data_IF_638737839340
#
_entry.id   IF_638737839340
#
_cell.length_a   1.000
_cell.length_b   1.000
_cell.length_c   1.000
_cell.angle_alpha   90.00
_cell.angle_beta   90.00
_cell.angle_gamma   90.00
#
_symmetry.space_group_name_H-M   'P 1'
#
loop_
_entity.id
_entity.type
_entity.pdbx_description
1 polymer ?
#
# COMPACT_ATOMS: atom_id res chain seq x y z
N UNK A 1 8.64 11.73 29.68
CA UNK A 1 8.24 11.97 28.27
C UNK A 1 7.07 11.11 28.06
N UNK A 2 6.53 12.19 27.17
CA UNK A 2 4.70 11.10 26.74
C UNK A 2 4.96 10.83 25.75
N UNK A 3 4.33 9.76 25.85
CA UNK A 3 4.42 8.63 24.82
C UNK A 3 3.48 9.04 23.85
N UNK A 4 4.10 8.51 22.26
CA UNK A 4 3.63 8.84 21.18
C UNK A 4 1.87 9.03 20.86
N UNK A 5 1.57 7.61 21.35
CA UNK A 5 -0.18 7.05 21.76
C UNK A 5 -0.66 7.23 22.71
N UNK A 6 -0.22 8.32 23.70
CA UNK A 6 -1.11 8.87 24.55
C UNK A 6 -1.55 10.22 24.18
N UNK A 7 -3.23 9.91 24.80
CA UNK A 7 -4.16 11.06 24.72
C UNK A 7 -4.81 11.26 23.24
N UNK A 8 -4.65 9.84 22.06
CA UNK A 8 -4.89 10.16 20.66
C UNK A 8 -5.89 9.01 20.90
N UNK A 9 -6.81 9.80 19.53
CA UNK A 9 -8.22 9.06 19.16
C UNK A 9 -7.76 8.30 18.17
N UNK A 10 -7.65 7.21 17.93
CA UNK A 10 -7.37 5.59 17.03
C UNK A 10 -8.61 5.69 15.99
N UNK A 11 -8.30 5.47 14.81
CA UNK A 11 -9.54 4.77 14.09
C UNK A 11 -8.80 3.63 13.50
N UNK A 12 -9.75 2.55 13.93
CA UNK A 12 -9.19 1.67 13.24
C UNK A 12 -9.84 1.09 11.72
N UNK A 13 -9.46 0.58 10.81
CA UNK A 13 -9.77 0.68 9.49
C UNK A 13 -9.63 -0.97 9.07
N UNK A 14 -10.14 -2.34 9.29
CA UNK A 14 -10.04 -3.10 8.80
C UNK A 14 -10.70 -3.58 7.18
N UNK A 15 -9.36 -3.60 6.44
CA UNK A 15 -9.80 -4.08 4.55
C UNK A 15 -9.41 -5.72 4.79
N UNK A 16 -8.81 -6.48 6.09
CA UNK A 16 -8.15 -7.48 5.98
C UNK A 16 -9.10 -9.14 5.10
N UNK A 17 -11.07 -8.44 5.09
CA UNK A 17 -11.52 -9.46 4.83
C UNK A 17 -11.96 -9.31 3.56
N UNK A 18 -11.70 -8.20 3.03
CA UNK A 18 -12.37 -7.82 1.50
C UNK A 18 -11.04 -7.63 1.01
N UNK A 19 -10.86 -8.20 -0.74
CA UNK A 19 -10.10 -7.45 -1.55
C UNK A 19 -10.52 -6.42 -1.69
N UNK A 20 -10.08 -5.17 -1.59
CA UNK A 20 -10.55 -4.02 -1.39
C UNK A 20 -11.50 -3.13 -3.11
N UNK A 21 -10.11 -4.13 -4.19
CA UNK A 21 -10.42 -3.77 -5.41
C UNK A 21 -9.62 -4.41 -6.30
N UNK A 22 -10.28 -4.56 -7.56
CA UNK A 22 -9.59 -5.21 -8.73
C UNK A 22 -8.19 -4.46 -8.88
N UNK A 23 -8.07 -3.44 -8.55
CA UNK A 23 -6.60 -2.36 -8.64
C UNK A 23 -5.70 -2.03 -7.39
N UNK A 24 -4.87 -2.70 -7.67
CA UNK A 24 -3.85 -2.18 -5.92
C UNK A 24 -3.59 -0.57 -5.88
N UNK A 25 -3.72 -0.47 -7.10
CA UNK A 25 -3.33 1.20 -6.69
C UNK A 25 -4.78 1.65 -5.77
N UNK A 26 -5.36 1.33 -5.96
CA UNK A 26 -7.02 2.36 -4.91
C UNK A 26 -6.55 1.85 -3.76
N UNK A 27 -6.25 0.84 -2.98
CA UNK A 27 -5.57 0.51 -1.67
C UNK A 27 -4.47 1.58 -1.21
N UNK A 28 -3.55 1.72 -2.41
CA UNK A 28 -2.73 3.24 -1.58
C UNK A 28 -3.22 4.03 -2.32
N UNK A 29 -4.03 4.42 -2.84
CA UNK A 29 -4.62 5.83 -2.51
C UNK A 29 -5.80 6.09 -2.13
N UNK A 30 -6.01 4.91 -1.29
CA UNK A 30 -6.57 5.12 0.01
C UNK A 30 -5.66 5.63 1.25
N UNK A 31 -4.55 5.12 1.53
CA UNK A 31 -3.35 5.38 2.24
C UNK A 31 -3.15 7.10 2.02
N UNK A 32 -3.08 7.71 0.98
CA UNK A 32 -3.05 8.43 0.53
C UNK A 32 -3.98 9.95 0.95
N UNK A 33 -5.25 9.47 1.04
CA UNK A 33 -6.60 10.03 1.41
C UNK A 33 -6.98 10.08 3.02
N UNK A 34 -5.87 9.29 3.70
CA UNK A 34 -6.50 8.92 5.18
C UNK A 34 -5.48 9.72 5.92
N UNK A 35 -4.04 10.12 5.04
CA UNK A 35 -2.87 10.79 5.17
C UNK A 35 -3.72 12.29 5.20
N UNK A 36 -4.07 12.76 4.36
CA UNK A 36 -5.12 14.09 3.67
C UNK A 36 -6.00 14.25 5.18
N UNK A 37 -6.73 13.27 5.33
CA UNK A 37 -7.65 13.70 6.20
C UNK A 37 -7.01 13.71 7.66
N UNK A 38 -5.95 12.76 8.02
CA UNK A 38 -5.68 13.40 9.74
C UNK A 38 -4.62 14.26 9.30
N UNK A 39 -3.90 14.42 8.47
CA UNK A 39 -3.09 16.35 8.46
C UNK A 39 -4.58 17.27 8.35
N UNK A 40 -6.07 17.06 7.96
CA UNK A 40 -6.45 18.04 8.12
C UNK A 40 -7.55 18.30 10.01
N UNK A 41 -6.92 17.63 10.44
CA UNK A 41 -7.49 16.98 12.14
C UNK A 41 -8.89 16.29 11.85
N UNK A 42 -9.67 16.12 10.66
CA UNK A 42 -10.76 15.25 9.97
C UNK A 42 -10.51 14.22 10.86
N UNK A 43 -10.21 13.29 11.56
CA UNK A 43 -10.46 12.18 12.27
C UNK A 43 -8.65 12.21 13.09
N UNK A 44 -8.30 11.27 13.78
CA UNK A 44 -7.62 11.31 14.70
C UNK A 44 -6.61 10.71 14.19
N UNK A 45 -5.60 9.66 14.94
CA UNK A 45 -4.70 8.81 13.61
C UNK A 45 -5.20 7.53 13.39
N UNK A 46 -4.70 6.66 12.50
CA UNK A 46 -5.78 5.61 11.31
C UNK A 46 -4.62 4.78 11.57
N UNK A 47 -4.83 3.57 12.03
CA UNK A 47 -4.31 2.24 11.74
C UNK A 47 -5.43 1.33 10.71
N UNK A 48 -4.49 1.30 9.63
CA UNK A 48 -5.14 0.12 8.28
C UNK A 48 -4.56 -0.89 8.31
N UNK A 49 -5.13 -2.09 7.77
CA UNK A 49 -4.92 -3.92 7.97
C UNK A 49 -5.80 -3.89 6.37
N UNK A 50 -5.10 -4.34 5.14
CA UNK A 50 -5.27 -4.77 4.28
C UNK A 50 -4.43 -6.10 3.87
N UNK A 51 -5.32 -6.54 2.93
CA UNK A 51 -4.82 -7.40 2.39
C UNK A 51 -5.34 -6.98 0.81
N UNK A 52 -4.47 -7.87 -0.45
CA UNK A 52 -3.77 -8.04 -1.89
C UNK A 52 -4.10 -8.50 -2.56
N UNK A 53 -4.75 -8.82 -3.58
CA UNK A 53 -4.32 -9.71 -4.88
C UNK A 53 -3.44 -9.71 -5.57
N UNK A 54 -2.89 -10.98 -5.97
CA UNK A 54 -1.41 -10.76 -6.54
C UNK A 54 -0.74 -9.61 -7.50
N UNK A 55 0.17 -9.08 -6.83
CA UNK A 55 0.56 -8.16 -7.25
C UNK A 55 2.36 -7.84 -6.78
N UNK A 56 3.03 -7.33 -7.50
CA UNK A 56 4.45 -6.60 -7.02
C UNK A 56 4.66 -5.48 -6.57
N UNK A 57 4.49 -4.82 -5.79
CA UNK A 57 5.19 -3.05 -5.28
C UNK A 57 6.00 -3.09 -5.14
N UNK A 58 6.91 -1.89 -6.29
CA UNK A 58 7.84 -2.07 -6.57
C UNK A 58 8.32 -0.51 -6.03
N UNK A 59 9.26 -0.30 -5.35
CA UNK A 59 9.48 0.83 -4.68
C UNK A 59 10.14 2.39 -5.75
N UNK A 60 9.43 3.76 -5.70
CA UNK A 60 9.70 4.85 -6.42
C UNK A 60 11.05 4.50 -7.64
N UNK A 61 12.20 4.21 -6.94
CA UNK A 61 13.80 4.16 -7.34
C UNK A 61 13.55 3.07 -8.20
N UNK A 62 12.83 1.52 -7.94
CA UNK A 62 12.98 0.75 -9.24
C UNK A 62 12.19 0.65 -10.28
N UNK A 63 11.45 1.80 -10.63
CA UNK A 63 11.08 1.79 -11.99
C UNK A 63 12.28 2.98 -13.01
N UNK A 64 13.46 3.40 -12.14
CA UNK A 64 14.40 3.72 -13.17
C UNK A 64 15.55 2.40 -13.43
N UNK A 65 15.44 1.36 -12.81
CA UNK A 65 16.12 0.23 -13.02
C UNK A 65 16.43 -0.03 -14.72
N UNK A 66 17.46 -0.48 -14.93
CA UNK A 66 17.40 -1.03 -16.78
C UNK A 66 16.44 -2.09 -16.70
N UNK A 67 15.87 -2.23 -18.05
CA UNK A 67 15.02 -3.33 -18.52
C UNK A 67 13.77 -3.46 -17.32
N UNK A 68 13.33 -2.52 -16.58
CA UNK A 68 12.09 -2.29 -16.02
C UNK A 68 11.17 -2.86 -16.50
N UNK A 69 10.74 -2.36 -18.22
CA UNK A 69 9.92 -2.34 -18.74
C UNK A 69 9.39 -4.83 -18.90
N UNK A 70 11.11 -4.88 -19.34
CA UNK A 70 10.75 -6.39 -19.45
C UNK A 70 10.50 -6.97 -18.47
N UNK A 71 10.76 -6.60 -16.89
CA UNK A 71 10.68 -7.20 -15.81
C UNK A 71 9.33 -6.66 -15.64
N UNK A 72 8.38 -6.03 -15.69
CA UNK A 72 6.70 -5.85 -15.97
C UNK A 72 6.11 -6.50 -16.25
N UNK A 73 6.58 -6.77 -17.77
CA UNK A 73 5.70 -7.62 -18.86
C UNK A 73 6.21 -9.08 -18.10
N UNK A 74 7.21 -9.37 -17.83
CA UNK A 74 7.19 -11.04 -16.76
C UNK A 74 6.35 -10.76 -16.26
N UNK A 75 6.10 -9.57 -14.37
CA UNK A 75 5.44 -9.79 -13.76
C UNK A 75 4.21 -9.96 -14.42
N UNK A 76 3.22 -9.32 -15.26
CA UNK A 76 1.96 -9.51 -16.13
C UNK A 76 1.62 -11.03 -16.14
N UNK A 77 2.29 -11.05 -16.96
CA UNK A 77 2.85 -12.48 -17.70
C UNK A 77 2.93 -13.65 -16.59
N UNK A 78 2.82 -13.79 -15.87
CA UNK A 78 3.13 -14.54 -14.44
C UNK A 78 1.80 -14.23 -13.95
N UNK A 79 0.71 -13.71 -13.41
CA UNK A 79 -0.08 -12.84 -12.95
C UNK A 79 -0.11 -12.19 -11.98
N UNK A 80 1.03 -11.98 -11.95
CA UNK A 80 0.88 -10.44 -10.81
C UNK A 80 1.06 -9.29 -11.58
N UNK A 81 0.42 -8.20 -11.07
CA UNK A 81 0.12 -7.14 -11.19
C UNK A 81 0.93 -5.88 -10.72
N UNK A 82 2.07 -5.46 -11.43
CA UNK A 82 2.94 -4.34 -11.20
C UNK A 82 2.55 -3.26 -10.58
N UNK A 83 3.05 -2.92 -9.58
CA UNK A 83 2.59 -1.34 -9.55
C UNK A 83 4.00 -0.85 -8.56
N UNK A 84 3.89 0.88 -8.88
CA UNK A 84 4.90 1.68 -8.23
C UNK A 84 4.32 2.44 -7.50
N UNK A 85 4.87 2.17 -5.91
CA UNK A 85 4.24 2.88 -5.09
C UNK A 85 5.33 4.72 -5.05
N UNK A 86 4.57 5.38 -4.29
CA UNK A 86 5.20 6.54 -4.12
C UNK A 86 6.49 6.47 -2.88
N UNK A 87 7.08 5.33 -2.41
CA UNK A 87 7.55 5.59 -1.76
C UNK A 87 9.02 4.53 -1.68
N UNK A 88 10.19 4.66 -0.86
CA UNK A 88 11.07 4.19 -1.24
C UNK A 88 11.10 2.63 -0.72
N UNK A 89 12.27 2.09 -0.94
CA UNK A 89 12.58 0.29 -0.28
C UNK A 89 12.26 -0.48 -1.73
N UNK A 90 12.65 -1.97 -1.32
CA UNK A 90 12.48 -2.92 -2.22
C UNK A 90 11.17 -3.32 -2.58
N UNK A 91 11.17 -3.77 -3.36
CA UNK A 91 10.09 -4.57 -4.03
C UNK A 91 9.57 -5.45 -3.15
N UNK A 92 8.28 -5.60 -3.43
CA UNK A 92 7.42 -6.69 -2.22
C UNK A 92 6.46 -7.08 -3.21
N UNK A 93 5.94 -8.19 -2.95
CA UNK A 93 5.18 -9.42 -3.83
C UNK A 93 4.00 -9.70 -2.62
N UNK A 94 2.80 -9.27 -3.23
CA UNK A 94 1.88 -9.63 -2.00
C UNK A 94 0.47 -10.17 -2.83
N UNK A 95 -0.06 -10.84 -1.59
CA UNK A 95 -1.28 -12.01 -2.56
C UNK A 95 -2.07 -12.04 -1.41
N UNK A 96 -3.22 -12.71 -1.35
CA UNK A 96 -3.94 -13.31 -0.43
C UNK A 96 -3.74 -13.53 1.03
N UNK A 97 -2.20 -14.08 1.03
CA UNK A 97 -1.62 -14.36 2.23
C UNK A 97 -0.88 -13.58 2.99
N UNK A 98 -0.64 -12.12 2.53
CA UNK A 98 -0.28 -11.42 3.24
C UNK A 98 -0.77 -10.47 3.20
N UNK A 99 -0.90 -10.01 5.00
CA UNK A 99 -1.51 -9.06 5.96
C UNK A 99 -0.35 -7.91 6.15
N UNK A 100 -1.41 -6.76 5.68
CA UNK A 100 -0.41 -5.38 5.41
C UNK A 100 -0.90 -4.49 6.56
#
# INVERSE_FOLDING_TARGET
>A
MTSFFENKTWCFVNHSKEMISKSPLESFGMDDTFCHLVGRDSFGSIVRSWVHSASVVLGIQDHRLPNIEGGQQFLTKAGFVPIVRNSGGLAVVLDEGVLN
#
